data_IF_894022608271
#
_entry.id   IF_894022608271
#
_cell.length_a   1.000
_cell.length_b   1.000
_cell.length_c   1.000
_cell.angle_alpha   90.00
_cell.angle_beta   90.00
_cell.angle_gamma   90.00
#
_symmetry.space_group_name_H-M   'P 1'
#
loop_
_entity.id
_entity.type
_entity.pdbx_description
1 polymer ?
#
# COMPACT_ATOMS: atom_id res chain seq x y z
N UNK A 1 -14.07 -10.11 15.29
CA UNK A 1 -14.10 -9.81 13.91
C UNK A 1 -13.11 -8.88 13.40
N UNK A 2 -12.48 -9.26 12.48
CA UNK A 2 -11.05 -8.66 11.93
C UNK A 2 -11.22 -7.79 11.23
N UNK A 3 -10.74 -6.49 10.80
CA UNK A 3 -10.60 -5.75 10.02
C UNK A 3 -9.51 -5.81 9.18
N UNK A 4 -9.12 -5.14 8.02
CA UNK A 4 -7.96 -5.83 7.42
C UNK A 4 -7.70 -4.39 6.15
N UNK A 5 -6.81 -4.15 6.80
CA UNK A 5 -5.74 -3.20 5.44
C UNK A 5 -4.92 -3.80 4.60
N UNK A 6 -4.94 -3.52 3.03
CA UNK A 6 -4.99 -3.82 1.81
C UNK A 6 -3.83 -3.45 1.30
N UNK A 7 -3.28 -3.56 -0.01
CA UNK A 7 -2.48 -3.00 -1.02
C UNK A 7 -2.71 -3.98 -2.18
N UNK A 8 -3.41 -2.94 -3.35
CA UNK A 8 -3.61 -3.77 -4.55
C UNK A 8 -2.66 -3.43 -5.54
N UNK A 9 -2.63 -4.15 -6.72
CA UNK A 9 -1.57 -3.26 -7.50
C UNK A 9 -2.27 -3.46 -8.77
N UNK A 10 -2.35 -2.44 -9.65
CA UNK A 10 -3.45 -2.19 -10.31
C UNK A 10 -2.49 -2.23 -12.25
N UNK A 11 -3.24 -2.21 -12.99
CA UNK A 11 -2.63 -2.57 -14.19
C UNK A 11 -1.72 -2.06 -14.63
N UNK A 12 -1.63 -0.55 -14.52
CA UNK A 12 -0.58 0.31 -14.60
C UNK A 12 0.57 0.45 -13.80
N UNK A 13 0.39 -0.34 -12.95
CA UNK A 13 1.42 -0.63 -11.47
C UNK A 13 1.58 -0.10 -10.21
N UNK A 14 0.33 1.34 -9.95
CA UNK A 14 -0.03 1.92 -9.03
C UNK A 14 -0.33 1.27 -7.98
N UNK A 15 -0.37 1.71 -6.86
CA UNK A 15 -0.84 0.80 -5.52
C UNK A 15 -2.02 1.65 -4.90
N UNK A 16 -2.79 0.74 -4.69
CA UNK A 16 -4.13 1.41 -4.06
C UNK A 16 -4.44 0.50 -2.80
N UNK A 17 -3.91 1.69 -1.29
CA UNK A 17 -4.72 0.99 -0.20
C UNK A 17 -5.54 1.09 0.43
N UNK A 18 -6.14 0.36 0.87
CA UNK A 18 -8.10 0.33 1.70
C UNK A 18 -7.89 -0.26 2.84
N UNK A 19 -9.28 -0.68 2.86
CA UNK A 19 -9.35 -1.15 4.48
C UNK A 19 -11.12 -1.72 4.27
N UNK A 20 -11.41 -2.88 4.84
CA UNK A 20 -12.53 -3.36 5.01
C UNK A 20 -12.72 -4.57 5.90
N UNK A 21 -14.10 -4.76 6.22
CA UNK A 21 -14.37 -5.86 7.33
C UNK A 21 -14.81 -6.98 6.86
N UNK A 22 -14.57 -7.09 5.71
CA UNK A 22 -14.92 -8.20 4.44
C UNK A 22 -14.01 -8.43 3.12
N UNK A 23 -12.39 -9.15 3.04
CA UNK A 23 -11.50 -8.58 2.21
C UNK A 23 -12.27 -9.47 1.36
N UNK A 24 -12.68 -10.72 1.09
CA UNK A 24 -12.83 -10.79 0.10
C UNK A 24 -13.62 -10.52 -0.92
N UNK A 25 -15.09 -10.33 0.32
CA UNK A 25 -15.70 -9.22 -0.73
C UNK A 25 -15.38 -7.96 -1.57
N UNK A 26 -14.30 -7.33 -0.63
CA UNK A 26 -14.18 -6.08 -1.15
C UNK A 26 -13.24 -6.27 -2.30
N UNK A 27 -12.67 -7.53 -2.52
CA UNK A 27 -11.52 -7.82 -3.42
C UNK A 27 -12.89 -8.04 -5.07
N UNK A 28 -13.60 -8.70 -4.62
CA UNK A 28 -14.51 -8.53 -5.50
C UNK A 28 -15.04 -7.85 -6.27
N UNK A 29 -15.42 -6.77 -5.69
CA UNK A 29 -16.03 -5.24 -5.83
C UNK A 29 -15.16 -5.13 -6.81
N UNK A 30 -13.66 -4.63 -6.00
CA UNK A 30 -13.35 -3.96 -6.97
C UNK A 30 -12.56 -4.80 -8.53
N UNK A 31 -12.45 -5.64 -8.38
CA UNK A 31 -12.19 -6.40 -9.42
C UNK A 31 -13.51 -6.30 -10.43
N UNK A 32 -15.00 -6.01 -9.78
CA UNK A 32 -15.99 -6.02 -10.94
C UNK A 32 -16.04 -4.63 -11.35
N UNK A 33 -15.06 -3.74 -10.70
CA UNK A 33 -15.28 -2.18 -10.96
C UNK A 33 -16.18 -1.55 -10.29
N UNK A 34 -17.15 -2.18 -8.95
CA UNK A 34 -18.32 -1.13 -8.65
C UNK A 34 -17.55 -0.85 -7.00
N UNK A 35 -16.22 -0.61 -6.38
CA UNK A 35 -16.31 0.23 -5.50
C UNK A 35 -15.63 0.94 -5.37
N UNK A 36 -15.37 1.31 -6.09
CA UNK A 36 -13.80 2.71 -6.58
C UNK A 36 -13.84 2.87 -8.33
N UNK A 37 -13.86 4.43 -8.03
CA UNK A 37 -13.84 4.80 -9.82
C UNK A 37 -12.16 4.99 -10.01
N UNK A 38 -11.41 4.82 -9.20
CA UNK A 38 -10.06 4.54 -9.08
C UNK A 38 -9.77 3.69 -9.77
N UNK A 39 -9.94 2.62 -9.14
CA UNK A 39 -9.43 0.74 -9.04
C UNK A 39 -10.44 0.81 -10.51
N UNK A 40 -11.47 1.28 -10.87
CA UNK A 40 -12.15 0.56 -11.84
C UNK A 40 -11.48 0.94 -13.14
N UNK A 41 -10.53 1.94 -13.02
CA UNK A 41 -10.45 2.43 -14.70
C UNK A 41 -8.61 1.79 -14.41
N UNK A 42 -8.22 1.21 -13.38
CA UNK A 42 -6.89 0.68 -13.67
C UNK A 42 -7.14 -1.39 -13.50
N UNK A 43 -8.12 -1.34 -13.48
CA UNK A 43 -8.24 -3.37 -13.41
C UNK A 43 -7.34 -3.65 -14.80
N UNK A 44 -6.93 -4.90 -14.73
CA UNK A 44 -7.20 -5.95 -13.34
C UNK A 44 -6.34 -5.44 -12.46
N UNK A 45 -6.85 -5.63 -11.33
CA UNK A 45 -5.53 -5.69 -10.27
C UNK A 45 -5.66 -6.47 -9.16
N UNK A 46 -4.80 -6.36 -8.44
CA UNK A 46 -4.22 -7.93 -8.00
C UNK A 46 -4.24 -7.52 -6.20
N UNK A 47 -4.43 -8.35 -5.29
CA UNK A 47 -4.22 -8.04 -3.81
C UNK A 47 -2.65 -8.51 -3.55
N UNK A 48 -2.05 -7.88 -2.99
CA UNK A 48 -0.89 -7.71 -3.23
C UNK A 48 0.34 -8.25 -1.54
N UNK A 49 -0.83 -7.32 -0.84
CA UNK A 49 -0.36 -7.23 0.80
C UNK A 49 -1.89 -6.82 1.36
N UNK A 50 -2.16 -7.81 2.91
CA UNK A 50 -2.97 -7.53 3.43
C UNK A 50 -2.25 -8.00 4.85
N UNK A 51 -2.96 -7.32 6.27
CA UNK A 51 -2.58 -7.18 7.62
C UNK A 51 -3.77 -6.90 8.59
N UNK A 52 -3.95 -7.69 9.01
CA UNK A 52 -5.58 -7.73 10.04
C UNK A 52 -5.23 -6.90 11.11
N UNK A 53 -6.18 -6.23 11.14
CA UNK A 53 -6.14 -5.24 12.52
C UNK A 53 -7.04 -5.22 13.35
N UNK A 54 -7.27 -5.48 14.44
CA UNK A 54 -7.93 -5.73 16.03
C UNK A 54 -9.58 -4.48 15.60
N UNK A 55 -9.57 -3.36 15.33
CA UNK A 55 -10.19 -2.38 15.22
C UNK A 55 -10.81 -1.56 14.13
N UNK A 56 -11.33 -1.10 14.12
CA UNK A 56 -12.14 -0.31 12.68
C UNK A 56 -10.80 0.99 12.58
N UNK A 57 -10.93 2.05 13.79
CA UNK A 57 -9.68 2.86 13.79
C UNK A 57 -8.17 2.30 13.78
N UNK A 58 -7.81 1.04 13.95
CA UNK A 58 -6.61 1.30 13.66
C UNK A 58 -6.14 0.53 12.34
N UNK A 59 -7.34 0.22 11.54
CA UNK A 59 -7.40 -0.13 10.42
C UNK A 59 -7.44 1.00 9.24
N UNK A 60 -7.61 1.62 9.13
CA UNK A 60 -7.72 3.69 9.35
C UNK A 60 -7.26 3.92 9.36
N UNK A 61 -6.28 4.25 10.58
CA UNK A 61 -4.86 5.00 10.58
C UNK A 61 -3.52 4.47 10.20
N UNK A 62 -4.10 2.69 9.70
CA UNK A 62 -2.46 2.21 8.99
C UNK A 62 -3.15 2.56 7.44
N UNK A 63 -4.05 2.07 7.35
CA UNK A 63 -4.58 2.73 5.48
C UNK A 63 -3.87 3.95 5.63
N UNK A 64 -4.23 5.03 6.02
CA UNK A 64 -3.83 6.31 6.17
C UNK A 64 -1.97 6.43 5.97
N UNK A 65 -1.33 6.15 6.87
CA UNK A 65 -0.31 6.06 6.56
C UNK A 65 0.41 5.52 5.54
N UNK A 66 0.26 4.05 4.72
CA UNK A 66 0.58 3.52 3.83
C UNK A 66 0.13 4.05 2.56
N UNK A 67 -1.12 5.21 2.58
CA UNK A 67 -1.03 5.88 1.33
C UNK A 67 -0.14 6.96 1.48
N UNK A 68 0.54 7.60 2.75
CA UNK A 68 1.72 8.46 2.46
C UNK A 68 2.72 7.82 1.89
N UNK A 69 3.04 7.22 2.07
CA UNK A 69 4.63 5.99 1.81
C UNK A 69 4.79 5.77 0.21
N UNK A 70 6.27 6.08 -0.01
CA UNK A 70 6.07 6.01 -1.28
C UNK A 70 6.25 4.84 -1.96
N UNK A 71 6.37 4.55 -3.23
CA UNK A 71 7.08 3.30 -4.00
C UNK A 71 7.50 2.47 -3.39
N UNK A 72 8.39 2.82 -3.26
CA UNK A 72 9.94 2.09 -2.46
C UNK A 72 9.33 1.26 -0.88
N UNK A 73 8.65 2.35 0.16
CA UNK A 73 8.15 1.78 1.21
C UNK A 73 7.28 0.57 1.24
N UNK A 74 5.53 1.00 -0.16
CA UNK A 74 5.33 -0.20 -0.02
C UNK A 74 5.05 -1.19 -0.89
N UNK A 75 6.61 -1.06 -1.60
CA UNK A 75 7.09 -2.84 -2.20
C UNK A 75 7.81 -3.13 -1.47
N UNK A 76 9.23 -3.03 -0.30
CA UNK A 76 9.41 -3.04 0.80
C UNK A 76 8.30 -3.72 1.81
N UNK A 77 7.18 -2.86 1.75
CA UNK A 77 5.91 -3.54 2.44
C UNK A 77 5.48 -5.06 1.89
N UNK A 78 5.25 -5.16 0.83
CA UNK A 78 4.43 -6.38 0.12
C UNK A 78 5.93 -7.27 0.00
N UNK A 79 6.98 -7.08 -0.02
CA UNK A 79 8.40 -8.29 -0.17
C UNK A 79 8.19 -8.62 1.42
N UNK A 80 7.60 -8.07 2.57
CA UNK A 80 8.12 -8.56 3.80
C UNK A 80 9.34 -8.20 4.30
N UNK A 81 10.25 -7.13 3.38
CA UNK A 81 11.55 -6.72 3.80
C UNK A 81 11.49 -5.66 4.46
N UNK A 82 11.52 -6.12 6.12
CA UNK A 82 11.51 -5.46 7.21
C UNK A 82 12.80 -4.20 7.47
N UNK A 83 14.04 -5.05 6.88
CA UNK A 83 14.92 -4.06 7.35
C UNK A 83 14.94 -2.71 6.40
N UNK A 84 14.90 -3.10 5.29
CA UNK A 84 14.33 -1.91 3.78
C UNK A 84 13.35 -0.77 4.28
N UNK A 85 12.45 -1.41 4.68
CA UNK A 85 11.43 -0.70 5.19
C UNK A 85 11.78 0.36 6.35
N UNK A 86 12.47 -0.20 8.01
CA UNK A 86 12.87 0.29 8.85
C UNK A 86 13.65 1.75 8.21
N UNK A 87 14.62 0.93 7.45
CA UNK A 87 15.90 2.50 6.86
C UNK A 87 14.33 3.41 5.64
N UNK A 88 13.76 3.23 5.10
CA UNK A 88 12.93 3.51 4.70
C UNK A 88 12.02 4.75 5.08
N UNK A 89 12.08 4.76 6.42
CA UNK A 89 10.99 5.27 7.50
C UNK A 89 11.67 6.40 8.21
N UNK A 90 13.14 6.37 8.01
CA UNK A 90 14.07 7.28 8.47
C UNK A 90 14.20 8.46 7.74
N UNK A 91 13.87 9.74 8.01
CA UNK A 91 14.62 10.82 7.83
C UNK A 91 15.39 11.13 6.16
N UNK A 92 15.39 11.44 5.91
CA UNK A 92 16.73 11.17 4.59
C UNK A 92 18.08 12.14 5.20
N UNK A 93 18.27 12.96 6.29
CA UNK A 93 19.06 13.11 6.88
C UNK A 93 19.96 11.87 7.61
N UNK A 94 19.31 10.99 8.31
CA UNK A 94 19.47 9.65 9.30
C UNK A 94 19.72 8.89 8.39
N UNK A 95 20.04 8.77 7.16
CA UNK A 95 20.44 7.55 6.42
C UNK A 95 21.26 7.58 5.62
N UNK A 96 22.28 6.58 5.62
CA UNK A 96 23.45 6.71 4.58
C UNK A 96 23.13 7.19 3.13
N UNK A 97 24.06 7.91 2.68
CA UNK A 97 23.62 8.69 1.88
C UNK A 97 24.05 7.53 0.78
N UNK A 98 22.71 7.43 -0.12
CA UNK A 98 23.03 6.27 -1.87
C UNK A 98 22.46 7.17 -2.44
N UNK A 99 22.72 6.82 -4.27
CA UNK A 99 22.35 6.85 -5.12
C UNK A 99 20.83 6.03 -5.49
N UNK A 100 20.88 4.82 -5.40
CA UNK A 100 19.57 3.94 -5.37
C UNK A 100 18.57 4.31 -4.23
N UNK A 101 19.34 5.13 -3.47
CA UNK A 101 18.19 5.83 -2.18
C UNK A 101 17.38 6.70 -2.47
N UNK A 102 18.29 7.66 -3.45
CA UNK A 102 17.13 8.87 -3.75
C UNK A 102 16.69 8.95 -4.52
N UNK A 103 16.48 7.81 -5.77
CA UNK A 103 15.69 7.89 -6.67
C UNK A 103 14.88 6.86 -6.50
N UNK A 104 15.11 6.38 -5.29
CA UNK A 104 13.78 5.30 -5.12
C UNK A 104 12.53 6.48 -4.61
N UNK A 105 13.23 7.80 -4.08
CA UNK A 105 12.09 8.20 -3.46
C UNK A 105 11.51 9.25 -4.00
N UNK A 106 12.11 9.24 -5.39
CA UNK A 106 11.17 10.19 -6.63
C UNK A 106 10.51 9.65 -6.60
N UNK A 107 9.79 9.00 -6.33
CA UNK A 107 9.10 7.76 -7.08
C UNK A 107 7.44 8.76 -7.05
N UNK A 108 7.21 9.51 -7.02
CA UNK A 108 6.09 9.74 -7.25
C UNK A 108 5.13 9.13 -7.46
N UNK A 109 5.07 8.62 -6.70
CA UNK A 109 4.20 7.52 -6.44
C UNK A 109 2.83 7.63 -6.32
N UNK A 110 2.83 7.85 -5.55
CA UNK A 110 1.98 8.41 -5.27
C UNK A 110 1.36 8.58 -5.31
N UNK A 111 0.45 9.39 -5.34
CA UNK A 111 -0.58 9.61 -5.71
C UNK A 111 -1.19 9.55 -5.89
#
# INVERSE_FOLDING_TARGET
MDFWVYLLRCRDGSYYAGHTDNLEARISQHQQGICCEWTRKRRPIQLVWREAAPTREEAIAFERRIKGWTRAKKEALIQGDWVRLNWLSRAPSERPSTTADFQSASAQDER
#
